data_IF_308458217548
#
_entry.id   IF_308458217548
#
_cell.length_a   1.000
_cell.length_b   1.000
_cell.length_c   1.000
_cell.angle_alpha   90.00
_cell.angle_beta   90.00
_cell.angle_gamma   90.00
#
_symmetry.space_group_name_H-M   'P 1'
#
loop_
_entity.id
_entity.type
_entity.pdbx_description
1 polymer ?
#
# COMPACT_ATOMS: atom_id res chain seq x y z
N UNK A 1 15.14 -10.00 13.83
CA UNK A 1 13.25 -9.86 14.45
C UNK A 1 12.23 -9.04 13.85
N UNK A 2 12.13 -9.33 12.36
CA UNK A 2 11.27 -8.60 11.52
C UNK A 2 9.74 -9.35 11.48
N UNK A 3 9.04 -9.34 12.60
CA UNK A 3 7.85 -10.41 12.30
C UNK A 3 6.57 -9.71 12.56
N UNK A 4 6.95 -8.24 12.91
CA UNK A 4 5.47 -7.54 13.88
C UNK A 4 4.66 -6.41 12.94
N UNK A 5 5.28 -6.29 11.64
CA UNK A 5 4.22 -5.28 11.08
C UNK A 5 2.99 -5.55 10.97
N UNK A 6 2.41 -7.03 10.37
CA UNK A 6 1.16 -7.02 10.11
C UNK A 6 0.25 -6.89 10.94
N UNK A 7 0.70 -7.28 12.44
CA UNK A 7 -0.07 -7.56 13.77
C UNK A 7 -0.60 -6.38 14.29
N UNK A 8 0.09 -5.28 14.06
CA UNK A 8 -0.38 -3.60 14.54
C UNK A 8 -1.52 -3.24 13.73
N UNK A 9 -1.79 -3.18 12.33
CA UNK A 9 -2.84 -2.50 11.43
C UNK A 9 -3.19 -3.61 10.93
N UNK A 10 -2.86 -5.27 10.56
CA UNK A 10 -3.41 -6.33 10.15
C UNK A 10 -3.03 -6.09 8.47
N UNK A 11 -3.88 -6.13 7.67
CA UNK A 11 -3.66 -6.60 6.00
C UNK A 11 -3.68 -5.06 5.86
N UNK A 12 -2.58 -4.47 4.68
CA UNK A 12 -2.78 -3.22 4.34
C UNK A 12 -3.51 -3.47 3.45
N UNK A 13 -4.71 -2.50 3.65
CA UNK A 13 -6.27 -2.34 2.12
C UNK A 13 -5.46 -1.29 1.22
N UNK A 14 -5.48 -0.14 1.92
CA UNK A 14 -4.99 1.29 1.36
C UNK A 14 -3.87 2.55 2.18
N UNK A 15 -3.15 2.24 1.36
CA UNK A 15 -2.37 3.86 1.36
C UNK A 15 -2.47 5.22 1.21
N UNK A 16 -2.78 5.97 2.19
CA UNK A 16 -3.18 7.60 1.90
C UNK A 16 -2.31 8.10 2.16
N UNK A 17 -2.11 9.33 1.06
CA UNK A 17 -0.85 10.35 1.37
C UNK A 17 -2.01 11.45 1.03
N UNK A 18 -1.08 12.17 2.79
CA UNK A 18 -1.38 13.80 2.38
C UNK A 18 -0.29 14.65 3.38
N UNK A 19 -0.55 16.04 2.82
CA UNK A 19 0.30 16.97 3.42
C UNK A 19 0.60 16.71 4.24
N UNK A 20 2.00 17.12 5.20
CA UNK A 20 2.22 16.95 6.72
C UNK A 20 1.39 17.81 7.69
N UNK A 21 0.89 16.61 8.46
CA UNK A 21 0.30 17.41 9.68
C UNK A 21 -1.11 17.10 9.78
N UNK A 22 -1.61 16.52 8.45
CA UNK A 22 -3.25 16.64 8.50
C UNK A 22 -3.53 15.65 8.07
N UNK A 23 -2.88 14.71 8.59
CA UNK A 23 -2.90 12.75 8.52
C UNK A 23 -4.62 12.49 9.52
N UNK A 24 -4.27 13.12 10.84
CA UNK A 24 -5.52 12.89 11.55
C UNK A 24 -6.76 13.26 11.12
N UNK A 25 -7.08 14.92 10.69
CA UNK A 25 -7.84 15.34 9.69
C UNK A 25 -8.52 14.50 8.68
N UNK A 26 -7.47 14.34 7.48
CA UNK A 26 -7.60 13.03 6.93
C UNK A 26 -8.55 12.00 7.48
N UNK A 27 -7.81 10.97 8.57
CA UNK A 27 -8.07 10.23 8.74
C UNK A 27 -9.78 9.99 9.84
N UNK A 28 -9.87 11.15 10.36
CA UNK A 28 -11.22 11.52 10.96
C UNK A 28 -13.00 11.30 9.43
N UNK A 29 -11.76 12.12 8.53
CA UNK A 29 -12.55 12.28 7.32
C UNK A 29 -12.88 10.94 6.38
N UNK A 30 -12.39 10.37 6.60
CA UNK A 30 -12.10 8.86 6.13
C UNK A 30 -13.32 7.65 6.93
N UNK A 31 -12.84 7.84 7.87
CA UNK A 31 -14.20 7.30 9.07
C UNK A 31 -15.50 7.26 9.33
N UNK A 32 -15.70 9.38 8.81
CA UNK A 32 -16.90 9.56 8.82
C UNK A 32 -17.81 9.32 7.08
N UNK A 33 -17.13 8.68 6.68
CA UNK A 33 -17.44 8.29 5.03
C UNK A 33 -18.22 6.78 5.24
N UNK A 34 -18.48 6.24 6.52
CA UNK A 34 -19.64 5.30 7.19
C UNK A 34 -19.30 3.66 6.15
N UNK A 35 -17.28 3.83 6.04
CA UNK A 35 -17.11 2.02 5.32
C UNK A 35 -16.56 1.44 6.74
N UNK A 36 -17.60 0.33 6.76
CA UNK A 36 -16.51 -0.26 7.81
C UNK A 36 -14.88 -0.55 7.27
N UNK A 37 -14.01 0.00 8.53
CA UNK A 37 -12.35 0.08 8.27
C UNK A 37 -11.74 0.42 9.25
N UNK A 38 -10.38 0.28 9.65
CA UNK A 38 -9.82 0.98 10.80
C UNK A 38 -8.88 1.74 9.95
N UNK A 39 -8.67 3.04 10.40
CA UNK A 39 -8.12 4.73 10.14
C UNK A 39 -7.20 4.49 10.87
N UNK A 40 -5.70 4.77 10.11
CA UNK A 40 -4.53 4.86 11.13
C UNK A 40 -3.63 5.66 10.44
N UNK A 41 -3.58 6.78 11.18
CA UNK A 41 -3.01 7.83 11.18
C UNK A 41 -1.54 8.30 11.42
N UNK A 42 -0.46 8.20 10.84
CA UNK A 42 0.59 8.54 11.03
C UNK A 42 1.16 7.25 11.93
N UNK A 43 1.18 6.29 11.00
CA UNK A 43 1.91 4.64 11.56
C UNK A 43 3.11 4.37 11.72
N UNK A 44 3.65 3.92 12.67
CA UNK A 44 4.84 4.68 13.53
C UNK A 44 5.57 5.87 13.25
N UNK A 45 4.46 6.53 13.24
CA UNK A 45 5.16 7.94 13.57
C UNK A 45 5.50 8.72 12.16
N UNK A 46 5.54 7.99 11.17
CA UNK A 46 5.65 8.31 10.13
C UNK A 46 4.58 9.64 9.24
N UNK A 47 4.93 10.88 8.95
CA UNK A 47 3.67 11.67 8.30
C UNK A 47 3.90 11.67 6.66
N UNK A 48 3.03 12.07 6.47
CA UNK A 48 1.69 12.35 5.61
C UNK A 48 2.01 11.58 4.84
N UNK A 49 1.36 10.48 6.01
CA UNK A 49 0.56 8.81 5.55
C UNK A 49 -0.40 9.02 6.66
N UNK A 50 -1.34 7.61 6.06
CA UNK A 50 -2.76 7.37 6.80
C UNK A 50 -2.86 5.58 6.07
N UNK A 51 -2.88 4.65 6.86
CA UNK A 51 -3.02 3.15 6.65
C UNK A 51 -4.78 3.40 6.88
N UNK A 52 -5.09 2.81 5.83
CA UNK A 52 -6.44 1.64 5.81
C UNK A 52 -6.35 0.03 6.06
N UNK A 53 -7.20 -0.65 6.80
CA UNK A 53 -7.12 -1.81 7.07
C UNK A 53 -8.65 -2.12 7.03
N UNK A 54 -8.78 -3.48 6.89
CA UNK A 54 -10.39 -4.33 7.06
C UNK A 54 -11.29 -4.26 6.07
N UNK A 55 -10.70 -3.55 4.86
CA UNK A 55 -11.58 -2.96 3.65
C UNK A 55 -11.99 -4.69 2.93
N UNK A 56 -12.90 -4.55 3.14
CA UNK A 56 -13.73 -5.68 2.26
C UNK A 56 -12.88 -6.08 0.54
N UNK A 57 -12.83 -6.58 0.09
CA UNK A 57 -11.79 -6.95 -1.46
C UNK A 57 -12.48 -6.28 -2.50
N UNK A 58 -13.47 -6.28 -3.07
CA UNK A 58 -14.91 -6.11 -3.55
C UNK A 58 -15.42 -4.57 -3.02
N UNK A 59 -14.81 -3.71 -1.78
CA UNK A 59 -15.06 -2.55 -2.31
C UNK A 59 -13.58 -1.23 -2.15
N UNK A 60 -12.52 -2.13 -1.80
CA UNK A 60 -10.96 -1.34 -2.01
C UNK A 60 -11.21 -0.09 -3.01
N UNK A 61 -11.48 -0.44 -4.15
CA UNK A 61 -11.41 0.76 -4.78
C UNK A 61 -12.41 1.55 -4.91
N UNK A 62 -13.82 1.17 -4.54
CA UNK A 62 -14.71 2.46 -4.27
C UNK A 62 -14.15 2.74 -3.33
N UNK A 63 -13.95 2.60 -2.44
CA UNK A 63 -13.53 3.48 -0.86
C UNK A 63 -12.66 3.98 -1.41
N UNK A 64 -11.38 3.73 -2.39
CA UNK A 64 -10.22 4.89 -2.70
C UNK A 64 -10.65 5.76 -3.50
N UNK A 65 -11.42 5.78 -4.74
CA UNK A 65 -12.54 6.74 -5.10
C UNK A 65 -13.24 7.71 -4.73
N UNK A 66 -14.20 6.96 -3.50
CA UNK A 66 -14.80 8.28 -2.61
C UNK A 66 -13.35 9.13 -1.90
N UNK A 67 -12.40 8.60 -1.06
CA UNK A 67 -11.95 9.05 -0.37
C UNK A 67 -10.92 10.08 -1.52
N UNK A 68 -10.46 10.16 -2.32
CA UNK A 68 -9.80 10.56 -3.41
C UNK A 68 -10.62 12.04 -3.41
N UNK A 69 -12.03 11.96 -3.66
CA UNK A 69 -13.08 12.63 -3.99
C UNK A 69 -13.93 13.80 -2.85
N UNK A 70 -13.93 13.02 -2.18
CA UNK A 70 -14.17 13.70 -0.46
C UNK A 70 -13.48 14.08 0.16
N UNK A 71 -12.65 13.57 0.17
CA UNK A 71 -11.22 14.23 1.29
C UNK A 71 -10.32 15.81 0.70
N UNK A 72 -10.85 16.72 1.06
CA UNK A 72 -9.60 17.53 0.25
C UNK A 72 -8.31 17.10 0.95
N UNK A 73 -7.60 16.71 1.93
CA UNK A 73 -6.43 16.69 2.46
C UNK A 73 -5.68 15.34 2.04
N UNK A 74 -6.28 14.49 0.78
CA UNK A 74 -5.68 13.75 0.74
C UNK A 74 -5.03 13.86 -0.89
N UNK A 75 -4.29 13.51 -1.10
CA UNK A 75 -3.09 13.64 -2.33
C UNK A 75 -3.02 12.79 -3.32
N UNK A 76 -3.12 11.25 -2.73
CA UNK A 76 -2.95 10.01 -3.17
C UNK A 76 -3.60 9.24 -2.44
N UNK A 77 -4.01 7.94 -3.04
CA UNK A 77 -4.38 6.82 -2.44
C UNK A 77 -4.10 6.00 -3.56
N UNK A 78 -3.61 4.89 -2.44
CA UNK A 78 -2.73 3.51 -3.47
C UNK A 78 -3.47 2.28 -2.60
N UNK A 79 -4.03 1.39 -3.84
CA UNK A 79 -4.66 0.22 -3.44
C UNK A 79 -4.13 -1.09 -3.25
N UNK A 80 -3.98 -1.91 -2.57
CA UNK A 80 -2.87 -2.70 -2.08
C UNK A 80 -3.83 -3.70 -2.72
N UNK A 81 -2.86 -5.27 -3.48
CA UNK A 81 -3.51 -5.92 -4.16
C UNK A 81 -2.90 -7.44 -3.22
N UNK A 82 -2.16 -7.42 -2.69
CA UNK A 82 -1.74 -8.18 -1.84
C UNK A 82 -0.48 -7.89 -0.78
N UNK A 83 -0.55 -7.95 0.79
CA UNK A 83 0.19 -7.52 1.96
C UNK A 83 0.68 -8.30 2.45
N UNK A 84 2.15 -8.45 2.03
CA UNK A 84 2.94 -9.97 2.47
C UNK A 84 4.10 -9.18 3.36
N UNK A 85 4.33 -10.20 4.20
CA UNK A 85 5.95 -9.65 5.06
C UNK A 85 6.80 -8.63 4.23
N UNK A 86 7.16 -7.75 5.34
CA UNK A 86 8.76 -7.35 4.54
C UNK A 86 10.26 -7.94 4.09
N UNK A 87 10.16 -9.38 3.53
CA UNK A 87 10.91 -9.90 3.08
C UNK A 87 10.81 -9.59 1.80
N UNK A 88 12.59 -10.35 0.90
CA UNK A 88 12.36 -9.80 -0.37
C UNK A 88 12.20 -11.32 -0.80
N UNK A 89 11.75 -12.37 -0.85
CA UNK A 89 11.58 -13.15 -1.55
C UNK A 89 9.83 -13.26 -1.23
N UNK A 90 9.07 -12.91 -0.39
CA UNK A 90 7.47 -13.01 -0.33
C UNK A 90 7.35 -11.50 -1.27
N UNK A 91 8.12 -10.41 -1.23
CA UNK A 91 7.55 -9.19 -1.96
C UNK A 91 7.66 -9.99 -3.74
N UNK A 92 8.62 -10.64 -3.74
CA UNK A 92 9.01 -11.33 -5.51
C UNK A 92 7.94 -12.43 -5.81
N UNK A 93 7.55 -13.05 -4.54
CA UNK A 93 6.49 -14.16 -5.15
C UNK A 93 5.00 -13.38 -5.10
N UNK A 94 4.97 -12.44 -4.34
CA UNK A 94 3.38 -11.31 -4.52
C UNK A 94 3.14 -10.64 -5.83
N UNK A 95 4.41 -10.03 -5.83
CA UNK A 95 3.95 -8.95 -7.10
C UNK A 95 4.78 -9.74 -8.44
N UNK A 96 4.96 -11.11 -8.69
CA UNK A 96 4.21 -12.12 -9.59
C UNK A 96 2.91 -12.36 -9.87
N UNK A 97 2.82 -12.86 -8.88
CA UNK A 97 1.03 -13.25 -8.53
C UNK A 97 0.00 -12.11 -8.75
N UNK A 98 0.80 -10.96 -8.33
CA UNK A 98 -0.26 -9.68 -8.83
C UNK A 98 0.31 -9.40 -10.33
N UNK A 99 1.58 -9.95 -10.75
CA UNK A 99 1.52 -9.12 -12.48
C UNK A 99 0.99 -10.02 -12.90
N UNK A 100 0.58 -11.12 -13.28
CA UNK A 100 0.02 -12.33 -14.45
C UNK A 100 -1.52 -11.70 -14.11
N UNK A 101 -2.07 -10.62 -13.42
CA UNK A 101 -3.34 -10.65 -13.67
C UNK A 101 -4.12 -9.45 -14.25
N UNK A 102 -2.53 -8.79 -14.22
CA UNK A 102 -2.88 -7.27 -15.16
C UNK A 102 -1.57 -6.67 -15.98
N UNK A 103 -0.94 -7.49 -16.51
CA UNK A 103 -0.25 -7.18 -17.22
C UNK A 103 0.21 -8.21 -18.14
N UNK A 104 0.06 -8.29 -19.87
CA UNK A 104 0.60 -8.61 -20.68
C UNK A 104 2.25 -8.43 -21.49
N UNK A 105 2.22 -9.72 -22.39
CA UNK A 105 3.54 -9.56 -23.21
C UNK A 105 3.78 -8.21 -23.79
N UNK A 106 2.57 -7.38 -24.25
CA UNK A 106 2.32 -5.99 -24.69
C UNK A 106 2.43 -4.97 -23.88
N UNK A 107 2.59 -5.11 -22.46
CA UNK A 107 2.39 -4.09 -21.72
C UNK A 107 3.98 -3.71 -20.65
N UNK A 108 4.00 -2.57 -21.27
CA UNK A 108 5.60 -2.13 -20.70
C UNK A 108 5.66 -1.31 -19.03
N UNK A 109 6.54 -1.80 -18.33
CA UNK A 109 5.92 -1.55 -16.78
C UNK A 109 7.27 -1.28 -16.51
N UNK A 110 7.44 -0.02 -14.99
CA UNK A 110 8.25 -0.14 -14.06
C UNK A 110 8.13 -0.32 -12.54
N UNK A 111 8.48 -0.58 -11.93
CA UNK A 111 8.76 -1.06 -11.00
C UNK A 111 9.41 0.34 -10.11
N UNK A 112 8.83 0.66 -8.60
CA UNK A 112 9.08 1.80 -7.98
C UNK A 112 9.11 1.43 -6.46
N UNK A 113 10.36 1.09 -5.86
CA UNK A 113 9.91 0.79 -4.54
C UNK A 113 9.82 2.10 -3.55
N UNK A 114 8.89 2.48 -2.39
CA UNK A 114 9.18 3.17 -1.56
C UNK A 114 9.23 2.53 -0.03
N UNK A 115 10.75 2.14 0.25
CA UNK A 115 11.19 2.23 1.47
C UNK A 115 10.57 2.43 2.55
N UNK A 116 10.00 2.32 3.46
CA UNK A 116 9.91 2.72 4.92
C UNK A 116 10.74 2.05 6.25
N UNK A 117 11.38 2.37 7.21
CA UNK A 117 12.29 1.53 8.12
C UNK A 117 13.67 1.26 7.93
N UNK A 118 14.12 0.17 8.35
CA UNK A 118 15.13 -0.44 7.87
C UNK A 118 14.90 -1.94 7.40
N UNK A 119 15.95 -2.23 6.26
CA UNK A 119 15.83 -3.39 5.91
C UNK A 119 17.06 -4.04 5.30
N UNK A 120 16.95 -5.35 5.41
CA UNK A 120 18.69 -6.06 4.67
C UNK A 120 18.63 -5.24 3.26
N UNK A 121 17.68 -5.05 2.84
CA UNK A 121 17.83 -4.67 1.57
C UNK A 121 17.27 -3.59 1.05
N UNK A 122 17.85 -2.88 -0.32
CA UNK A 122 17.62 -1.64 -0.53
C UNK A 122 16.89 -1.52 -1.66
N UNK A 123 16.51 -0.54 -2.08
CA UNK A 123 14.97 0.11 -3.07
C UNK A 123 15.46 -0.82 -4.79
N UNK A 124 16.85 -0.81 -4.56
CA UNK A 124 17.31 -0.84 -5.88
C UNK A 124 17.39 -2.97 -6.11
N UNK A 125 17.70 -3.31 -5.13
CA UNK A 125 17.54 -4.57 -5.28
C UNK A 125 16.17 -4.99 -5.05
N UNK A 126 15.26 -4.65 -4.45
CA UNK A 126 14.08 -5.01 -4.84
C UNK A 126 12.72 -4.58 -6.32
N UNK A 127 13.51 -2.99 -7.19
CA UNK A 127 13.32 -2.86 -8.20
C UNK A 127 13.78 -4.01 -8.94
N UNK A 128 14.83 -4.47 -9.07
CA UNK A 128 15.83 -5.69 -9.82
C UNK A 128 15.25 -6.71 -9.92
N UNK A 129 15.02 -7.36 -8.68
CA UNK A 129 14.61 -8.39 -8.58
C UNK A 129 13.16 -8.65 -8.82
N UNK A 130 12.52 -7.97 -8.14
CA UNK A 130 10.91 -8.16 -8.76
C UNK A 130 10.38 -7.76 -10.16
N UNK A 131 11.63 -6.56 -10.84
CA UNK A 131 11.73 -6.61 -12.37
C UNK A 131 11.71 -7.80 -12.76
N UNK A 132 13.00 -8.20 -12.99
CA UNK A 132 13.96 -9.39 -13.66
C UNK A 132 12.53 -10.67 -13.27
N UNK A 133 11.80 -10.64 -12.00
CA UNK A 133 10.98 -12.57 -11.97
C UNK A 133 9.45 -12.06 -12.96
N UNK A 134 9.44 -10.55 -12.89
CA UNK A 134 7.85 -10.35 -13.60
C UNK A 134 8.43 -10.51 -15.13
N UNK A 135 9.38 -10.36 -16.15
CA UNK A 135 10.41 -10.71 -17.25
C UNK A 135 10.00 -12.09 -17.65
N UNK A 136 10.47 -12.72 -16.08
CA UNK A 136 10.63 -14.17 -16.47
C UNK A 136 9.67 -14.98 -16.45
N UNK A 137 8.42 -14.71 -15.50
CA UNK A 137 7.21 -15.47 -15.42
C UNK A 137 6.11 -15.69 -16.82
#
# INVERSE_FOLDING_TARGET
MGGVETERYGALDLIVKTPLGLERIAASRIEELGVECHVHPKPHGFLGLVIVSGVPEDRKWELAERIKNEVPEVERVLVSEESVKADLDAIVESAVRVSSRFLDKDTSFAVRTVRRGKHPYTSIDVNCRVGSAIVEA
#
